data_IF_561469904250
#
_entry.id   IF_561469904250
#
_cell.length_a   1.000
_cell.length_b   1.000
_cell.length_c   1.000
_cell.angle_alpha   90.00
_cell.angle_beta   90.00
_cell.angle_gamma   90.00
#
_symmetry.space_group_name_H-M   'P 1'
#
loop_
_entity.id
_entity.type
_entity.pdbx_description
1 polymer ?
#
# COMPACT_ATOMS: atom_id res chain seq x y z
N UNK A 1 -29.72 -12.71 26.57
CA UNK A 1 -28.75 -12.88 27.36
C UNK A 1 -27.37 -13.64 27.57
N UNK A 2 -26.47 -13.55 26.58
CA UNK A 2 -25.58 -14.26 26.60
C UNK A 2 -24.41 -13.96 27.57
N UNK A 3 -24.40 -14.29 29.13
CA UNK A 3 -22.79 -13.89 29.45
C UNK A 3 -21.84 -14.94 29.66
N UNK A 4 -21.16 -14.96 29.28
CA UNK A 4 -20.07 -16.07 29.23
C UNK A 4 -18.50 -15.90 28.89
N UNK A 5 -18.45 -14.71 29.81
CA UNK A 5 -16.62 -14.65 29.88
C UNK A 5 -16.61 -14.60 31.10
N UNK A 6 -16.33 -15.71 31.92
CA UNK A 6 -15.92 -15.95 33.80
C UNK A 6 -15.06 -17.22 33.25
N UNK A 7 -13.78 -17.12 33.13
CA UNK A 7 -12.68 -18.31 33.38
C UNK A 7 -11.98 -17.61 34.56
N UNK A 8 -12.19 -17.78 35.77
CA UNK A 8 -11.59 -17.99 36.67
C UNK A 8 -11.33 -19.57 36.96
N UNK A 9 -10.06 -19.99 37.47
CA UNK A 9 -9.22 -20.79 38.36
C UNK A 9 -8.89 -21.86 37.52
N UNK A 10 -7.62 -21.92 36.76
CA UNK A 10 -6.14 -22.85 37.15
C UNK A 10 -4.93 -21.67 36.97
N UNK A 11 -5.01 -21.62 37.93
CA UNK A 11 -3.93 -20.61 38.75
C UNK A 11 -2.36 -20.12 38.21
N UNK A 12 -2.60 -20.27 36.52
CA UNK A 12 -1.32 -19.75 36.10
C UNK A 12 -1.37 -18.27 35.70
N UNK A 13 -0.42 -17.50 36.07
CA UNK A 13 -0.12 -16.32 36.40
C UNK A 13 0.16 -15.88 34.51
N UNK A 14 -0.32 -14.93 34.36
CA UNK A 14 -0.32 -14.41 32.68
C UNK A 14 1.16 -14.22 33.08
N UNK A 15 1.57 -14.09 31.66
CA UNK A 15 3.12 -13.66 31.19
C UNK A 15 3.99 -12.02 31.81
N UNK A 16 2.80 -11.71 32.23
CA UNK A 16 3.11 -10.32 32.76
C UNK A 16 3.28 -10.29 33.98
N UNK A 17 2.91 -10.57 34.68
CA UNK A 17 2.64 -11.43 36.03
C UNK A 17 3.70 -12.31 36.53
N UNK A 18 4.26 -12.74 35.85
CA UNK A 18 4.93 -14.28 35.72
C UNK A 18 6.44 -13.32 35.78
N UNK A 19 6.69 -12.74 34.81
CA UNK A 19 7.74 -11.66 34.53
C UNK A 19 7.70 -10.71 36.23
N UNK A 20 6.53 -9.69 36.35
CA UNK A 20 7.08 -9.39 36.98
C UNK A 20 6.76 -9.79 39.19
N UNK A 21 6.92 -11.40 38.76
CA UNK A 21 7.16 -11.28 39.73
C UNK A 21 5.58 -11.32 40.47
N UNK A 22 4.22 -10.90 39.97
CA UNK A 22 3.21 -10.89 41.30
C UNK A 22 2.06 -11.46 40.85
N UNK A 23 1.26 -11.56 41.99
CA UNK A 23 0.20 -11.91 42.05
C UNK A 23 -0.69 -11.63 40.34
N UNK A 24 -1.43 -12.62 40.16
CA UNK A 24 -2.39 -12.26 38.26
C UNK A 24 -3.38 -12.37 39.46
N UNK A 25 -4.32 -10.89 38.94
CA UNK A 25 -5.81 -10.91 39.99
C UNK A 25 -6.77 -11.14 38.35
N UNK A 26 -8.09 -11.59 39.10
CA UNK A 26 -9.12 -11.78 38.19
C UNK A 26 -9.14 -10.78 37.07
N UNK A 27 -9.08 -9.46 37.46
CA UNK A 27 -9.25 -8.36 36.57
C UNK A 27 -8.02 -7.48 36.01
N UNK A 28 -6.73 -8.59 35.75
CA UNK A 28 -5.66 -7.95 35.58
C UNK A 28 -5.44 -7.20 33.93
N UNK A 29 -4.73 -6.57 33.64
CA UNK A 29 -5.09 -5.79 32.60
C UNK A 29 -4.40 -6.14 31.27
N UNK A 30 -3.84 -7.00 31.58
CA UNK A 30 -2.05 -8.04 30.80
C UNK A 30 -2.59 -9.29 30.36
N UNK A 31 -3.83 -9.93 31.56
CA UNK A 31 -3.98 -11.16 30.87
C UNK A 31 -4.35 -11.46 29.78
N UNK A 32 -5.61 -10.50 29.28
CA UNK A 32 -6.19 -11.14 27.71
C UNK A 32 -5.44 -11.27 26.70
N UNK A 33 -4.16 -10.27 26.92
CA UNK A 33 -3.39 -9.92 25.70
C UNK A 33 -1.66 -10.82 25.80
N UNK A 34 -1.11 -11.05 26.96
CA UNK A 34 -0.07 -11.36 27.19
C UNK A 34 -0.18 -13.10 27.67
N UNK A 35 -0.58 -13.90 26.88
CA UNK A 35 -0.73 -15.49 27.26
C UNK A 35 1.05 -16.33 28.39
N UNK A 36 0.92 -17.34 28.66
CA UNK A 36 1.79 -17.47 29.64
C UNK A 36 2.63 -18.56 28.98
N UNK A 37 1.96 -19.10 27.48
CA UNK A 37 2.78 -19.62 26.73
C UNK A 37 3.76 -19.13 25.85
N UNK A 38 3.47 -17.34 25.65
CA UNK A 38 4.30 -16.50 24.95
C UNK A 38 5.20 -15.52 25.81
N UNK A 39 6.02 -15.71 26.87
CA UNK A 39 6.40 -15.07 27.80
C UNK A 39 6.95 -14.00 27.25
N UNK A 40 7.41 -14.41 25.73
CA UNK A 40 8.66 -13.48 25.21
C UNK A 40 8.11 -12.31 24.70
N UNK A 41 6.81 -12.15 24.27
CA UNK A 41 6.14 -11.07 23.83
C UNK A 41 5.69 -9.87 25.18
N UNK A 42 5.55 -10.33 26.20
CA UNK A 42 5.78 -9.45 27.41
C UNK A 42 7.16 -8.67 27.51
N UNK A 43 7.83 -10.00 27.58
CA UNK A 43 9.72 -9.19 27.67
C UNK A 43 10.00 -8.72 27.19
N UNK A 44 9.58 -8.25 25.66
CA UNK A 44 10.41 -7.27 24.40
C UNK A 44 9.40 -6.02 24.89
N UNK A 45 8.03 -6.14 24.68
CA UNK A 45 6.99 -4.68 25.45
C UNK A 45 7.73 -4.40 26.50
N UNK A 46 7.75 -4.93 27.76
CA UNK A 46 8.72 -4.50 29.35
C UNK A 46 9.89 -3.97 29.04
N UNK A 47 10.60 -4.55 27.96
CA UNK A 47 12.14 -3.81 28.16
C UNK A 47 11.95 -2.54 27.15
N UNK A 48 11.19 -2.73 26.25
CA UNK A 48 11.20 -0.77 25.51
C UNK A 48 10.12 -0.05 25.94
N UNK A 49 9.32 -0.27 26.72
CA UNK A 49 7.68 0.51 26.67
C UNK A 49 7.91 0.46 28.34
N UNK A 50 7.97 -0.72 28.81
CA UNK A 50 7.85 -1.01 30.56
C UNK A 50 6.17 -0.53 30.52
N UNK A 51 6.34 -2.07 31.95
CA UNK A 51 5.47 -2.63 31.78
C UNK A 51 3.91 -1.23 32.25
N UNK A 52 4.22 -0.18 33.50
CA UNK A 52 3.36 0.61 33.78
C UNK A 52 3.07 1.52 32.13
N UNK A 53 3.45 1.96 31.26
CA UNK A 53 3.23 2.69 29.84
C UNK A 53 2.81 1.79 29.51
N UNK A 54 3.10 0.60 28.99
CA UNK A 54 1.64 -0.66 28.28
C UNK A 54 0.75 -0.67 29.02
N UNK A 55 0.40 -0.94 29.99
CA UNK A 55 -0.86 -0.76 30.73
C UNK A 55 -1.38 0.64 30.35
N UNK A 56 -1.02 1.44 30.66
CA UNK A 56 -1.61 3.03 30.23
C UNK A 56 -2.26 3.18 28.83
N UNK A 57 -1.27 2.92 27.97
CA UNK A 57 -1.56 2.68 26.42
C UNK A 57 -2.48 1.89 25.96
N UNK A 58 -2.82 0.82 27.01
CA UNK A 58 -3.97 -0.08 26.58
C UNK A 58 -5.37 0.06 27.80
N UNK A 59 -5.01 0.89 28.31
CA UNK A 59 -6.44 1.44 28.82
C UNK A 59 -7.37 2.52 28.02
N UNK A 60 -5.89 3.46 27.85
CA UNK A 60 -6.18 4.63 26.65
C UNK A 60 -7.08 4.56 25.22
N UNK A 61 -6.80 3.17 24.94
CA UNK A 61 -7.11 2.52 23.72
C UNK A 61 -8.72 1.74 24.07
N UNK A 62 -10.11 1.75 23.33
CA UNK A 62 -11.08 1.14 23.37
C UNK A 62 -10.82 -0.31 23.69
N UNK A 63 -12.04 -1.12 24.62
CA UNK A 63 -11.48 -2.36 24.82
C UNK A 63 -11.47 -3.70 23.43
N UNK A 64 -12.11 -3.23 22.55
CA UNK A 64 -12.21 -4.10 21.24
C UNK A 64 -11.10 -3.83 20.29
N UNK A 65 -10.24 -2.54 20.63
CA UNK A 65 -8.43 -2.54 19.96
C UNK A 65 -7.71 -2.95 20.96
N UNK A 66 -8.08 -3.30 22.13
CA UNK A 66 -6.57 -3.64 22.94
C UNK A 66 -5.72 -4.75 21.93
N UNK A 67 -6.78 -5.68 21.81
CA UNK A 67 -5.70 -6.90 21.65
C UNK A 67 -4.69 -6.39 20.17
N UNK A 68 -5.19 -6.05 19.66
CA UNK A 68 -4.73 -5.03 17.77
C UNK A 68 -3.42 -3.96 18.74
N UNK A 69 -3.78 -3.34 19.51
CA UNK A 69 -3.21 -2.52 19.99
C UNK A 69 -2.05 -3.20 21.27
N UNK A 70 -2.18 -4.25 21.51
CA UNK A 70 -0.99 -4.97 22.07
C UNK A 70 -0.38 -5.62 20.97
N UNK A 71 -0.75 -6.06 20.39
CA UNK A 71 0.38 -6.98 18.82
C UNK A 71 0.70 -5.72 18.61
N UNK A 72 0.33 -4.49 18.50
CA UNK A 72 1.56 -3.60 17.46
C UNK A 72 2.30 -3.62 18.29
N UNK A 73 2.25 -3.18 19.82
CA UNK A 73 3.62 -2.90 20.53
C UNK A 73 4.43 -3.82 20.48
N UNK A 74 3.86 -5.25 21.01
CA UNK A 74 5.04 -6.06 20.94
C UNK A 74 5.70 -6.27 19.48
N UNK A 75 5.10 -6.19 18.09
CA UNK A 75 5.82 -5.80 16.99
C UNK A 75 6.80 -4.91 17.05
N UNK A 76 6.39 -3.30 17.58
CA UNK A 76 7.53 -2.24 17.41
C UNK A 76 8.62 -2.09 18.42
N UNK A 77 8.37 -3.08 19.69
CA UNK A 77 9.38 -3.11 20.49
C UNK A 77 10.10 -4.40 19.96
N UNK A 78 9.81 -5.69 19.37
CA UNK A 78 10.82 -6.34 18.50
C UNK A 78 11.84 -5.66 17.54
N UNK A 79 10.94 -4.90 16.41
CA UNK A 79 11.69 -4.27 15.41
C UNK A 79 12.65 -3.05 16.49
N UNK A 80 12.69 -2.67 17.46
CA UNK A 80 13.52 -1.78 18.40
C UNK A 80 14.77 -2.47 19.04
N UNK A 81 14.40 -4.12 19.45
CA UNK A 81 15.17 -4.86 19.56
C UNK A 81 16.01 -5.23 18.56
N UNK A 82 15.80 -5.47 17.51
CA UNK A 82 16.67 -5.81 16.37
C UNK A 82 17.46 -4.83 15.58
N UNK A 83 16.54 -3.28 15.50
CA UNK A 83 17.50 -2.44 14.99
C UNK A 83 17.00 -1.27 16.44
N UNK A 84 18.39 -1.40 17.28
CA UNK A 84 17.95 0.18 18.68
C UNK A 84 17.95 1.48 18.05
N UNK A 85 18.69 1.50 16.54
CA UNK A 85 18.63 2.94 15.82
C UNK A 85 17.31 3.26 15.50
N UNK A 86 17.13 3.03 14.91
CA UNK A 86 15.59 2.73 13.74
C UNK A 86 14.38 2.12 14.12
N UNK A 87 14.69 0.87 14.40
CA UNK A 87 13.27 0.11 15.39
C UNK A 87 12.42 -0.32 13.92
N UNK A 88 11.16 0.51 14.24
CA UNK A 88 10.41 0.00 13.29
C UNK A 88 10.26 1.49 12.03
N UNK A 89 11.10 1.95 12.14
CA UNK A 89 11.00 3.18 10.91
C UNK A 89 11.90 3.18 10.24
N UNK A 90 12.66 2.02 10.73
CA UNK A 90 13.75 1.23 9.22
C UNK A 90 13.25 0.45 8.31
N UNK A 91 11.92 -0.05 8.48
CA UNK A 91 11.07 -0.93 7.89
C UNK A 91 10.27 -0.10 6.90
N UNK A 92 9.69 0.85 7.76
CA UNK A 92 9.15 2.13 7.03
C UNK A 92 9.57 2.72 5.61
N UNK A 93 11.10 2.89 6.00
CA UNK A 93 11.42 3.85 5.21
C UNK A 93 12.05 2.70 4.20
N UNK A 94 12.41 1.31 4.07
CA UNK A 94 12.61 0.53 3.20
C UNK A 94 11.82 0.27 2.64
N UNK A 95 10.22 0.26 2.93
CA UNK A 95 9.28 -0.27 2.44
C UNK A 95 8.92 0.61 1.64
N UNK A 96 8.84 2.38 2.05
CA UNK A 96 9.03 3.20 0.68
C UNK A 96 9.61 3.74 0.12
N UNK A 97 11.38 3.14 0.02
CA UNK A 97 12.50 3.24 -0.83
C UNK A 97 12.04 1.99 -1.79
N UNK A 98 11.20 1.15 -1.79
CA UNK A 98 10.97 0.15 -2.65
C UNK A 98 9.52 0.34 -3.41
N UNK A 99 8.97 1.04 -3.15
CA UNK A 99 7.28 1.43 -3.05
C UNK A 99 7.65 2.32 -4.34
N UNK A 100 9.09 3.19 -3.96
CA UNK A 100 9.32 4.14 -5.02
C UNK A 100 9.76 3.57 -6.50
N UNK A 101 10.86 2.81 -5.62
CA UNK A 101 11.42 1.77 -7.32
C UNK A 101 10.49 1.54 -7.76
N UNK A 102 9.70 0.58 -7.32
CA UNK A 102 8.68 -0.32 -8.66
C UNK A 102 7.72 0.24 -8.84
N UNK A 103 7.21 2.27 -8.42
CA UNK A 103 6.84 2.87 -9.23
C UNK A 103 7.82 3.55 -10.25
N UNK A 104 8.39 3.87 -9.93
CA UNK A 104 10.02 4.02 -11.27
C UNK A 104 9.77 3.00 -12.48
N UNK A 105 9.79 1.76 -11.67
CA UNK A 105 9.59 1.13 -13.07
C UNK A 105 8.41 0.12 -14.21
N UNK A 106 7.50 0.45 -13.34
CA UNK A 106 6.52 0.40 -14.13
C UNK A 106 5.78 1.62 -15.10
N UNK A 107 6.53 2.97 -14.18
CA UNK A 107 6.61 4.43 -15.44
C UNK A 107 7.44 4.20 -16.44
N UNK A 108 8.61 3.79 -16.10
CA UNK A 108 10.02 3.23 -17.32
C UNK A 108 8.94 2.74 -18.35
N UNK A 109 8.27 1.26 -17.57
CA UNK A 109 7.97 0.27 -19.11
C UNK A 109 6.69 1.38 -19.52
N UNK A 110 5.99 2.12 -18.96
CA UNK A 110 4.60 2.50 -19.40
C UNK A 110 5.09 3.58 -20.57
N UNK A 111 5.96 4.40 -20.45
CA UNK A 111 6.94 4.88 -21.43
C UNK A 111 7.48 4.61 -22.38
N UNK A 112 7.83 3.18 -22.28
CA UNK A 112 8.62 2.72 -23.46
C UNK A 112 7.37 1.89 -24.32
N UNK A 113 6.18 1.39 -23.74
CA UNK A 113 4.98 1.05 -24.10
C UNK A 113 4.27 2.26 -25.12
N UNK A 114 4.14 3.43 -24.41
CA UNK A 114 3.58 4.11 -25.51
C UNK A 114 5.19 4.95 -26.33
N UNK A 115 6.55 4.87 -26.61
CA UNK A 115 7.06 5.02 -27.78
C UNK A 115 7.17 3.78 -28.52
N UNK A 116 6.30 2.60 -28.20
CA UNK A 116 6.37 1.50 -29.67
C UNK A 116 4.86 1.80 -30.48
N UNK A 117 3.89 2.27 -29.33
CA UNK A 117 2.29 2.82 -30.00
C UNK A 117 2.88 3.87 -31.01
N UNK A 118 3.72 5.30 -30.59
CA UNK A 118 3.86 6.52 -31.31
C UNK A 118 4.82 5.88 -32.59
N UNK A 119 5.36 5.08 -32.81
CA UNK A 119 6.66 4.18 -33.70
C UNK A 119 5.17 3.52 -34.71
N UNK A 120 4.12 3.00 -34.07
CA UNK A 120 3.58 2.12 -34.85
C UNK A 120 2.91 3.35 -35.97
N UNK A 121 2.15 4.14 -35.10
CA UNK A 121 0.81 5.00 -35.30
C UNK A 121 1.69 5.72 -36.65
N UNK A 122 2.88 6.11 -36.36
CA UNK A 122 3.87 7.12 -37.39
C UNK A 122 4.00 6.60 -38.35
N UNK A 123 4.52 5.19 -38.42
CA UNK A 123 4.83 4.28 -39.28
C UNK A 123 3.07 4.17 -40.46
N UNK A 124 2.34 3.57 -39.84
CA UNK A 124 0.87 3.89 -40.21
C UNK A 124 0.45 5.00 -40.72
N UNK A 125 0.91 6.22 -40.52
CA UNK A 125 0.78 7.39 -41.15
C UNK A 125 1.40 7.44 -42.04
N UNK A 126 2.75 7.53 -42.04
CA UNK A 126 3.65 7.78 -43.62
C UNK A 126 3.42 6.67 -45.05
N UNK A 127 2.49 5.35 -44.43
CA UNK A 127 1.81 4.34 -45.57
C UNK A 127 0.89 4.67 -45.97
N UNK A 128 -0.30 5.14 -45.21
CA UNK A 128 -1.15 6.24 -45.58
C UNK A 128 -1.06 7.08 -46.83
N UNK A 129 0.10 8.22 -46.42
CA UNK A 129 0.53 9.27 -47.42
C UNK A 129 1.05 9.07 -48.33
N UNK A 130 1.75 8.09 -48.43
CA UNK A 130 2.48 6.89 -49.60
C UNK A 130 1.41 7.14 -51.08
N UNK A 131 0.10 7.11 -51.26
CA UNK A 131 -0.82 6.83 -51.80
C UNK A 131 -0.36 8.35 -52.59
N UNK A 132 -0.21 8.96 -53.73
CA UNK A 132 -0.55 10.09 -54.58
C UNK A 132 -1.95 10.48 -54.93
N UNK A 133 -2.72 11.36 -54.46
CA UNK A 133 -4.10 11.51 -54.87
C UNK A 133 -3.63 11.57 -56.47
N UNK A 134 -4.37 10.49 -57.52
CA UNK A 134 -4.48 10.48 -58.70
C UNK A 134 -5.63 11.60 -59.24
N UNK A 135 -5.09 12.50 -59.70
CA UNK A 135 -5.96 13.63 -60.17
C UNK A 135 -7.00 13.77 -61.32
N UNK A 136 -7.44 12.62 -61.25
CA UNK A 136 -9.24 12.23 -62.21
C UNK A 136 -10.38 12.75 -62.01
N UNK A 137 -10.42 14.38 -61.73
CA UNK A 137 -11.87 14.88 -62.03
C UNK A 137 -12.89 13.99 -62.39
N UNK A 138 -13.74 13.54 -62.03
CA UNK A 138 -15.14 13.46 -62.15
C UNK A 138 -16.16 12.60 -60.68
N UNK A 139 -17.12 13.80 -60.20
CA UNK A 139 -18.25 13.57 -60.08
C UNK A 139 -18.77 12.17 -59.67
N UNK A 140 -18.81 11.29 -58.28
CA UNK A 140 -19.43 10.15 -57.50
C UNK A 140 -19.87 10.05 -56.27
N UNK A 141 -20.54 10.92 -55.63
CA UNK A 141 -20.88 10.92 -53.95
C UNK A 141 -20.69 9.37 -53.80
N UNK A 142 -19.90 9.24 -52.38
CA UNK A 142 -19.34 7.95 -51.75
C UNK A 142 -18.69 8.40 -50.14
N UNK A 143 -19.35 8.40 -49.19
CA UNK A 143 -19.42 9.06 -48.21
C UNK A 143 -18.06 7.76 -47.63
N UNK A 144 -16.74 7.77 -47.51
CA UNK A 144 -16.00 6.15 -47.20
C UNK A 144 -15.48 6.82 -45.84
N UNK A 145 -16.20 6.83 -44.43
CA UNK A 145 -16.10 6.85 -43.33
C UNK A 145 -15.00 5.58 -43.01
N UNK A 146 -13.76 6.53 -42.70
CA UNK A 146 -12.32 5.70 -42.49
C UNK A 146 -12.55 5.62 -40.89
N UNK A 147 -13.66 4.50 -40.36
CA UNK A 147 -13.07 4.26 -39.13
C UNK A 147 -12.00 3.54 -38.63
N UNK A 148 -11.34 4.27 -38.16
CA UNK A 148 -10.02 3.78 -37.56
C UNK A 148 -10.32 3.71 -35.95
N UNK A 149 -10.79 2.35 -36.05
CA UNK A 149 -11.29 2.08 -34.57
C UNK A 149 -9.74 1.76 -33.67
N UNK A 150 -9.38 2.78 -32.55
CA UNK A 150 -8.43 2.47 -32.09
C UNK A 150 -9.02 2.00 -30.54
N UNK A 151 -9.89 0.73 -30.44
CA UNK A 151 -10.60 0.54 -29.50
C UNK A 151 -9.54 -0.75 -28.32
N UNK A 152 -8.72 0.13 -27.90
CA UNK A 152 -8.30 -0.95 -26.46
C UNK A 152 -8.79 0.30 -25.22
N UNK A 153 -9.52 -0.20 -24.87
CA UNK A 153 -9.81 0.54 -23.18
C UNK A 153 -8.63 -0.39 -22.58
N UNK A 154 -7.85 0.16 -21.92
CA UNK A 154 -7.48 -0.45 -20.53
C UNK A 154 -7.76 0.55 -19.52
N UNK A 155 -8.50 0.56 -18.97
CA UNK A 155 -8.96 1.31 -17.95
C UNK A 155 -8.12 1.07 -16.51
N UNK A 156 -7.44 2.13 -16.24
CA UNK A 156 -6.52 2.01 -14.82
C UNK A 156 -7.20 3.18 -14.21
N UNK A 157 -8.12 2.90 -13.63
CA UNK A 157 -8.47 3.81 -12.57
C UNK A 157 -7.60 3.48 -11.65
N UNK A 158 -7.24 4.21 -10.72
CA UNK A 158 -6.60 4.67 -9.54
C UNK A 158 -6.94 5.48 -8.22
N UNK A 159 -7.44 5.00 -7.43
CA UNK A 159 -7.55 5.47 -6.07
C UNK A 159 -6.59 5.99 -5.46
N UNK A 160 -6.75 7.54 -5.58
CA UNK A 160 -6.65 8.59 -4.78
C UNK A 160 -5.71 8.18 -3.59
N UNK A 161 -4.55 9.39 -4.08
CA UNK A 161 -4.26 10.33 -2.60
C UNK A 161 -3.93 11.59 -3.19
N UNK A 162 -4.70 12.83 -2.18
CA UNK A 162 -4.51 14.15 -2.39
C UNK A 162 -3.05 14.75 -2.93
N UNK A 163 -3.10 15.67 -3.75
CA UNK A 163 -2.67 16.92 -3.83
C UNK A 163 -3.43 17.21 -5.13
N UNK A 164 -3.93 18.72 -4.57
CA UNK A 164 -4.10 19.37 -6.26
C UNK A 164 -3.16 19.86 -7.13
N UNK A 165 -3.33 19.56 -8.06
CA UNK A 165 -2.60 19.98 -9.00
C UNK A 165 -3.10 20.17 -10.70
N UNK A 166 -3.70 21.10 -10.97
CA UNK A 166 -4.15 21.36 -12.51
C UNK A 166 -3.41 20.99 -13.60
N UNK A 167 -3.31 19.51 -14.04
CA UNK A 167 -2.81 19.59 -15.27
C UNK A 167 -3.49 18.58 -16.63
N UNK A 168 -3.80 20.11 -17.22
CA UNK A 168 -4.49 19.77 -18.25
C UNK A 168 -4.01 18.80 -18.96
N UNK A 169 -4.35 17.57 -19.20
CA UNK A 169 -3.56 16.33 -20.05
C UNK A 169 -4.20 16.87 -21.24
N UNK A 170 -3.91 17.40 -22.26
CA UNK A 170 -3.61 17.48 -23.95
C UNK A 170 -2.97 16.78 -24.40
N UNK A 171 -2.77 15.95 -24.39
CA UNK A 171 -2.24 14.52 -25.29
C UNK A 171 -2.28 15.42 -26.69
N UNK A 172 -1.44 15.51 -27.07
CA UNK A 172 -0.73 15.95 -28.67
C UNK A 172 0.49 15.60 -29.24
N UNK A 173 0.37 14.26 -29.77
CA UNK A 173 1.62 14.29 -29.88
C UNK A 173 1.74 14.64 -31.28
N UNK A 174 2.34 16.37 -31.58
CA UNK A 174 2.35 16.91 -32.73
C UNK A 174 3.77 16.08 -33.22
N UNK A 175 3.12 15.22 -34.53
CA UNK A 175 4.00 15.14 -35.31
C UNK A 175 4.95 16.01 -36.42
N UNK A 176 5.78 17.13 -36.05
CA UNK A 176 6.10 17.56 -36.63
C UNK A 176 6.95 17.00 -38.11
N UNK A 177 6.43 17.51 -39.13
CA UNK A 177 6.83 16.63 -40.45
C UNK A 177 7.92 17.87 -40.80
N UNK A 178 9.16 17.44 -41.38
CA UNK A 178 10.24 18.34 -41.67
C UNK A 178 9.39 18.89 -43.46
N UNK A 179 9.92 19.84 -44.06
CA UNK A 179 9.40 21.00 -45.14
C UNK A 179 10.73 20.88 -45.95
#
# INVERSE_FOLDING_TARGET
>A
MLGSHGQGNSSTPCAACKLLRRRCAQECPFSPYFSPHEPQKFACVHKIFGASNVSKMLMEVPESQRADAASSLVYEANARIRDPVYGCMGAISALQQQAQSLQAELNAVRQEIMRYRCHENAMAAVMVAGFPPNNDRSTGSGTLSSQTSASTDYNVTSPNSGAAADVKDRTECTVVVPT
#
